data_IF_837360561798
#
_entry.id   IF_837360561798
#
_cell.length_a   1.000
_cell.length_b   1.000
_cell.length_c   1.000
_cell.angle_alpha   90.00
_cell.angle_beta   90.00
_cell.angle_gamma   90.00
#
_symmetry.space_group_name_H-M   'P 1'
#
loop_
_entity.id
_entity.type
_entity.pdbx_description
1 polymer ?
#
# COMPACT_ATOMS: atom_id res chain seq x y z
N UNK A 1 7.90 -24.47 -5.38
CA UNK A 1 6.60 -24.41 -5.20
C UNK A 1 5.42 -23.30 -5.58
N UNK A 2 4.14 -23.81 -5.97
CA UNK A 2 3.20 -22.53 -5.69
C UNK A 2 2.75 -22.05 -4.54
N UNK A 3 2.06 -20.62 -4.68
CA UNK A 3 1.45 -20.05 -3.34
C UNK A 3 0.55 -21.02 -2.41
N UNK A 4 -0.46 -21.72 -3.05
CA UNK A 4 -1.20 -22.58 -2.87
C UNK A 4 -0.54 -23.60 -2.34
N UNK A 5 0.67 -24.47 -2.33
CA UNK A 5 1.65 -25.51 -2.21
C UNK A 5 2.33 -25.00 -1.05
N UNK A 6 2.75 -24.20 -1.31
CA UNK A 6 3.04 -23.46 0.48
C UNK A 6 2.48 -23.04 1.35
N UNK A 7 1.69 -22.42 1.28
CA UNK A 7 0.84 -22.35 2.01
C UNK A 7 -0.15 -23.69 2.59
N UNK A 8 -0.11 -24.76 1.91
CA UNK A 8 -0.66 -25.78 2.46
C UNK A 8 0.58 -26.25 3.52
N UNK A 9 1.73 -26.11 3.09
CA UNK A 9 2.70 -26.74 3.93
C UNK A 9 2.85 -26.14 5.22
N UNK A 10 2.62 -24.87 5.03
CA UNK A 10 3.00 -23.69 6.12
C UNK A 10 1.51 -24.34 7.69
N UNK A 11 0.60 -24.76 6.94
CA UNK A 11 -0.55 -25.57 7.63
C UNK A 11 -0.38 -26.06 8.05
N UNK A 12 -0.22 -27.37 7.47
CA UNK A 12 0.13 -28.90 7.31
C UNK A 12 0.36 -29.04 8.83
N UNK A 13 1.56 -28.80 9.49
CA UNK A 13 2.00 -29.00 10.79
C UNK A 13 1.99 -28.48 11.98
N UNK A 14 0.82 -26.91 11.60
CA UNK A 14 1.07 -26.05 12.75
C UNK A 14 -0.47 -26.69 13.52
N UNK A 15 -0.67 -26.96 14.95
CA UNK A 15 -1.87 -27.17 15.84
C UNK A 15 -2.16 -25.83 16.03
N UNK A 16 -1.94 -24.58 15.92
CA UNK A 16 -2.92 -23.48 15.94
C UNK A 16 -3.29 -22.29 14.94
N UNK A 17 -3.60 -23.77 13.29
CA UNK A 17 -3.39 -23.35 12.15
C UNK A 17 -4.77 -21.90 11.94
N UNK A 18 -5.97 -22.37 13.11
CA UNK A 18 -6.94 -21.92 13.00
C UNK A 18 -6.98 -20.19 13.63
N UNK A 19 -5.80 -20.18 14.40
CA UNK A 19 -5.62 -18.99 14.63
C UNK A 19 -4.57 -18.40 13.81
N UNK A 20 -4.65 -18.62 12.81
CA UNK A 20 -3.43 -17.81 12.07
C UNK A 20 -4.17 -17.21 10.27
N UNK A 21 -3.66 -15.95 10.41
CA UNK A 21 -4.05 -15.47 9.13
C UNK A 21 -3.18 -15.04 7.81
N UNK A 22 -3.19 -15.66 6.89
CA UNK A 22 -2.00 -15.44 5.96
C UNK A 22 -1.88 -15.33 4.56
N UNK A 23 -1.58 -14.36 4.01
CA UNK A 23 -1.60 -14.04 2.62
C UNK A 23 -0.34 -14.65 1.82
N UNK A 24 -0.04 -14.99 0.80
CA UNK A 24 0.87 -15.05 0.10
C UNK A 24 0.86 -15.19 -1.56
N UNK A 25 2.10 -14.62 -2.29
CA UNK A 25 1.92 -14.13 -3.88
C UNK A 25 3.43 -14.77 -4.06
N UNK A 26 3.12 -15.69 -5.13
CA UNK A 26 4.75 -16.07 -5.63
C UNK A 26 5.70 -15.22 -6.87
N UNK A 27 6.43 -15.60 -7.17
CA UNK A 27 7.01 -14.45 -8.63
C UNK A 27 6.48 -14.71 -9.69
N UNK A 28 5.41 -15.95 -9.90
CA UNK A 28 4.55 -15.92 -11.12
C UNK A 28 3.48 -15.16 -10.88
N UNK A 29 2.90 -14.34 -9.56
CA UNK A 29 1.98 -13.66 -9.09
C UNK A 29 0.86 -14.52 -9.41
N UNK A 30 0.81 -15.85 -8.90
CA UNK A 30 0.34 -17.15 -8.11
C UNK A 30 -0.51 -16.60 -6.73
N UNK A 31 -1.30 -16.49 -6.06
CA UNK A 31 -1.52 -16.14 -5.02
C UNK A 31 -2.89 -17.07 -4.43
N UNK A 32 -2.54 -16.94 -2.86
CA UNK A 32 -3.16 -17.83 -1.80
C UNK A 32 -3.21 -17.11 -0.35
N UNK A 33 -4.65 -17.17 0.38
CA UNK A 33 -4.69 -16.48 1.37
C UNK A 33 -5.64 -17.76 2.33
N UNK A 34 -5.47 -17.57 3.18
CA UNK A 34 -6.20 -18.32 4.91
C UNK A 34 -6.17 -17.40 6.03
N UNK A 35 -7.59 -17.75 6.39
CA UNK A 35 -7.97 -17.31 7.28
C UNK A 35 -8.84 -18.12 8.20
N UNK A 36 -8.00 -18.27 9.66
CA UNK A 36 -8.84 -19.49 10.44
C UNK A 36 -9.75 -19.07 11.15
N UNK A 37 -10.74 -20.21 11.00
CA UNK A 37 -11.97 -19.80 12.07
C UNK A 37 -11.82 -19.30 13.67
N UNK A 38 -10.80 -19.38 14.15
CA UNK A 38 -10.10 -18.75 15.45
C UNK A 38 -9.71 -17.21 15.44
N UNK A 39 -9.88 -16.56 13.92
CA UNK A 39 -9.20 -15.18 14.22
C UNK A 39 -11.11 -14.43 14.50
N UNK A 40 -10.18 -13.06 15.37
CA UNK A 40 -11.38 -12.29 15.85
C UNK A 40 -12.03 -11.92 15.10
N UNK A 41 -13.52 -12.11 14.75
CA UNK A 41 -14.06 -11.31 14.07
C UNK A 41 -14.55 -9.78 14.02
N UNK A 42 -14.38 -9.14 12.60
CA UNK A 42 -14.75 -9.79 11.64
C UNK A 42 -13.32 -9.98 11.00
N UNK A 43 -12.86 -11.61 10.58
CA UNK A 43 -11.68 -11.48 9.84
C UNK A 43 -11.92 -11.89 8.31
N UNK A 44 -11.04 -11.98 7.52
CA UNK A 44 -11.10 -11.78 6.15
C UNK A 44 -9.90 -12.07 5.39
N UNK A 45 -9.66 -13.02 4.22
CA UNK A 45 -8.97 -12.89 3.24
C UNK A 45 -9.29 -13.05 1.54
N UNK A 46 -8.91 -12.45 0.98
CA UNK A 46 -9.12 -12.46 -0.44
C UNK A 46 -7.66 -12.77 -1.17
N UNK A 47 -7.50 -13.40 -2.36
CA UNK A 47 -6.41 -13.72 -3.21
C UNK A 47 -6.21 -13.74 -4.69
N UNK A 48 -5.68 -13.13 -5.82
CA UNK A 48 -6.23 -12.78 -7.30
C UNK A 48 -4.79 -12.70 -7.43
N UNK A 49 -4.71 -12.87 -8.95
CA UNK A 49 -3.67 -12.55 -9.85
C UNK A 49 -2.50 -11.33 -9.27
N UNK A 50 -1.40 -11.47 -8.65
CA UNK A 50 -0.93 -10.70 -8.25
C UNK A 50 -0.99 -9.81 -6.98
N UNK A 51 -1.63 -10.35 -6.21
CA UNK A 51 -1.90 -9.47 -4.98
C UNK A 51 -3.00 -10.32 -4.06
N UNK A 52 -2.40 -10.60 -2.31
CA UNK A 52 -3.39 -11.26 -1.40
C UNK A 52 -3.72 -10.08 -0.46
N UNK A 53 -4.67 -9.98 0.07
CA UNK A 53 -5.73 -8.54 0.97
C UNK A 53 -6.24 -9.61 2.35
N UNK A 54 -5.83 -9.25 3.47
CA UNK A 54 -6.12 -10.06 4.07
C UNK A 54 -6.46 -8.00 5.50
N UNK A 55 -7.48 -8.57 6.12
CA UNK A 55 -8.00 -8.19 7.33
C UNK A 55 -8.58 -9.06 8.40
N UNK A 56 -8.18 -8.63 10.17
CA UNK A 56 -8.27 -9.24 11.05
C UNK A 56 -8.84 -7.95 12.14
N UNK A 57 -9.92 -8.51 13.11
CA UNK A 57 -10.36 -7.68 13.93
C UNK A 57 -10.87 -6.31 12.94
N UNK A 58 -11.87 -6.69 12.26
CA UNK A 58 -12.25 -5.52 11.21
C UNK A 58 -13.63 -5.12 11.53
N UNK A 59 -13.90 -4.17 11.45
CA UNK A 59 -15.26 -3.68 11.74
C UNK A 59 -16.76 -4.46 11.04
N UNK A 60 -16.29 -4.77 9.89
CA UNK A 60 -17.17 -5.69 9.05
C UNK A 60 -16.73 -6.16 7.90
N UNK A 61 -17.48 -7.80 7.13
CA UNK A 61 -17.17 -8.06 6.16
C UNK A 61 -16.93 -7.09 5.26
N UNK A 62 -17.17 -5.68 4.75
CA UNK A 62 -17.08 -5.23 3.86
C UNK A 62 -15.70 -4.44 3.49
N UNK A 63 -15.00 -4.93 4.51
CA UNK A 63 -13.75 -3.81 4.70
C UNK A 63 -13.00 -4.27 3.48
N UNK A 64 -12.53 -5.92 3.19
CA UNK A 64 -11.59 -6.59 2.21
C UNK A 64 -12.33 -6.29 0.97
N UNK A 65 -13.29 -6.49 0.74
CA UNK A 65 -14.19 -5.89 -0.51
C UNK A 65 -13.82 -5.22 -1.08
N UNK A 66 -13.97 -4.18 0.14
CA UNK A 66 -13.91 -2.34 -0.40
C UNK A 66 -12.54 -2.52 -1.01
N UNK A 67 -11.20 -3.21 -0.35
CA UNK A 67 -10.05 -2.84 -0.55
C UNK A 67 -9.65 -3.76 -1.67
N UNK A 68 -9.94 -4.94 -2.12
CA UNK A 68 -9.89 -5.63 -3.53
C UNK A 68 -10.20 -4.74 -4.37
N UNK A 69 -11.72 -4.11 -4.47
CA UNK A 69 -12.60 -3.37 -5.34
C UNK A 69 -11.64 -2.07 -5.67
N UNK A 70 -11.29 -1.48 -4.62
CA UNK A 70 -10.04 -0.39 -4.77
C UNK A 70 -8.75 -0.31 -5.59
N UNK A 71 -8.52 -1.39 -5.24
CA UNK A 71 -7.08 -2.17 -5.41
C UNK A 71 -7.02 -2.14 -7.39
N UNK A 72 -8.23 -3.19 -7.56
CA UNK A 72 -8.61 -3.70 -9.35
C UNK A 72 -8.74 -2.27 -9.83
N UNK A 73 -9.40 -1.60 -9.58
CA UNK A 73 -10.12 -0.27 -10.03
C UNK A 73 -9.17 0.89 -10.44
N UNK A 74 -7.92 0.99 -9.28
CA UNK A 74 -7.35 1.88 -9.22
C UNK A 74 -6.35 2.01 -10.64
N UNK A 75 -5.72 2.59 -11.22
CA UNK A 75 -4.78 2.66 -12.22
C UNK A 75 -3.45 3.46 -11.93
N UNK A 76 -2.46 3.36 -12.82
CA UNK A 76 -1.16 3.88 -11.84
C UNK A 76 -0.23 3.18 -11.24
N UNK A 77 0.55 3.38 -10.43
CA UNK A 77 1.69 2.41 -10.09
C UNK A 77 1.38 1.89 -8.89
N UNK A 78 2.47 0.64 -8.63
CA UNK A 78 2.06 -0.52 -7.33
C UNK A 78 1.53 0.66 -5.91
N UNK A 79 2.47 1.40 -5.38
CA UNK A 79 1.87 2.26 -4.57
C UNK A 79 0.87 3.18 -4.45
N UNK A 80 0.39 3.65 -5.48
CA UNK A 80 -0.65 3.85 -5.66
C UNK A 80 -2.02 3.15 -5.68
N UNK A 81 -1.87 2.00 -5.62
CA UNK A 81 -3.37 0.81 -5.31
C UNK A 81 -2.94 0.74 -4.56
N UNK A 82 -1.95 0.25 -3.92
CA UNK A 82 -2.05 -0.11 -2.62
C UNK A 82 -2.39 0.98 -1.37
N UNK A 83 -1.92 2.04 -1.73
CA UNK A 83 -2.79 3.46 -0.64
C UNK A 83 -4.13 3.38 -1.00
N UNK A 84 -4.97 3.03 -2.20
CA UNK A 84 -6.00 3.27 -2.40
C UNK A 84 -7.10 2.48 -1.91
N UNK A 85 -6.46 0.94 -1.74
CA UNK A 85 -6.87 0.12 -1.09
C UNK A 85 -6.66 0.36 0.49
N UNK A 86 -6.03 0.34 0.71
CA UNK A 86 -5.78 0.71 2.26
C UNK A 86 -6.82 2.04 2.50
N UNK A 87 -6.71 2.84 2.08
CA UNK A 87 -7.57 4.03 2.11
C UNK A 87 -9.68 2.88 1.80
N UNK A 88 -9.67 2.42 0.44
CA UNK A 88 -11.05 2.28 0.70
C UNK A 88 -11.60 0.95 2.41
N UNK A 89 -10.40 0.63 2.52
CA UNK A 89 -10.45 -0.42 4.02
C UNK A 89 -10.79 0.56 5.02
N UNK A 90 -10.22 0.96 5.26
CA UNK A 90 -10.24 2.23 6.14
C UNK A 90 -11.63 3.00 6.49
N UNK A 91 -12.47 3.56 5.17
CA UNK A 91 -13.37 4.02 4.86
C UNK A 91 -14.58 3.03 4.69
N UNK A 92 -14.11 1.89 4.90
CA UNK A 92 -15.26 1.29 5.04
C UNK A 92 -15.75 0.54 6.49
N UNK A 93 -14.97 0.91 7.69
CA UNK A 93 -14.67 1.00 8.71
C UNK A 93 -13.22 0.36 9.47
N UNK A 94 -12.66 -0.15 8.94
CA UNK A 94 -11.11 -0.54 9.13
C UNK A 94 -11.37 -1.28 10.10
N UNK A 95 -10.65 -1.20 11.31
CA UNK A 95 -10.31 -2.04 12.34
C UNK A 95 -11.25 -1.36 13.38
N UNK A 96 -11.91 -2.44 13.98
CA UNK A 96 -12.78 -2.42 15.19
C UNK A 96 -12.56 -1.14 16.45
N UNK A 97 -11.06 -1.54 16.52
CA UNK A 97 -10.79 -0.79 18.06
C UNK A 97 -9.95 0.55 17.44
N UNK A 98 -10.45 1.31 16.31
CA UNK A 98 -10.03 2.59 15.68
C UNK A 98 -8.79 2.54 14.57
N UNK A 99 -8.24 3.60 15.02
CA UNK A 99 -7.17 3.84 13.82
C UNK A 99 -5.85 4.28 14.52
N UNK A 100 -4.52 3.79 14.72
CA UNK A 100 -3.37 3.80 15.17
C UNK A 100 -2.25 4.65 14.28
N UNK A 101 -2.27 3.55 13.42
CA UNK A 101 -1.27 3.35 12.42
C UNK A 101 -1.25 3.44 10.86
N UNK A 102 0.07 3.57 10.11
CA UNK A 102 -0.28 2.89 8.86
C UNK A 102 1.08 2.76 8.13
N UNK A 103 1.46 1.77 6.91
CA UNK A 103 2.90 1.79 6.75
C UNK A 103 2.67 1.00 5.48
N UNK A 104 3.46 1.77 4.38
CA UNK A 104 3.62 1.44 2.92
C UNK A 104 5.73 0.80 2.71
N UNK A 105 5.60 -0.49 2.11
CA UNK A 105 6.82 -0.50 1.87
C UNK A 105 6.68 -1.51 0.25
N UNK A 106 7.36 -0.98 -0.47
CA UNK A 106 7.44 -1.38 -2.03
C UNK A 106 9.32 -1.44 -2.18
N UNK A 107 9.07 -2.36 -2.77
CA UNK A 107 10.71 -2.88 -3.44
C UNK A 107 10.68 -3.01 -5.14
N UNK A 108 11.31 -2.36 -5.71
CA UNK A 108 11.42 -2.14 -6.83
C UNK A 108 13.17 -2.68 -7.30
N UNK A 109 13.73 -3.18 -8.24
CA UNK A 109 15.10 -3.03 -8.93
C UNK A 109 15.43 -1.74 -9.29
N UNK A 110 16.55 -0.91 -8.26
CA UNK A 110 17.19 0.46 -8.68
C UNK A 110 16.06 1.17 -8.52
N UNK A 111 14.97 0.80 -7.23
CA UNK A 111 14.01 2.13 -7.31
C UNK A 111 14.26 3.47 -6.05
N UNK A 112 15.06 2.62 -5.02
CA UNK A 112 15.69 3.74 -4.33
C UNK A 112 15.98 4.74 -4.27
N UNK A 113 16.83 5.54 -3.96
CA UNK A 113 17.30 6.89 -3.83
C UNK A 113 18.67 6.59 -4.80
N UNK A 114 19.42 7.66 -5.78
CA UNK A 114 20.41 7.25 -6.58
C UNK A 114 20.71 5.32 -7.70
N UNK A 115 19.82 5.29 -7.29
CA UNK A 115 19.45 3.88 -8.21
C UNK A 115 20.45 2.83 -7.14
N UNK A 116 20.82 2.91 -5.81
CA UNK A 116 21.59 2.16 -5.28
C UNK A 116 21.25 1.14 -4.32
N UNK A 117 19.41 1.24 -4.45
CA UNK A 117 19.08 0.31 -3.84
C UNK A 117 17.43 -0.13 -4.09
N UNK A 118 17.38 -1.48 -4.07
CA UNK A 118 15.78 -1.44 -4.11
C UNK A 118 14.23 -0.80 -3.57
N UNK A 119 15.04 -0.17 -2.30
CA UNK A 119 14.06 0.15 -1.17
C UNK A 119 13.12 1.51 -2.39
N UNK A 120 11.90 1.36 -2.66
CA UNK A 120 11.33 2.05 -3.70
C UNK A 120 10.53 3.21 -2.62
N UNK A 121 9.57 2.51 -1.71
CA UNK A 121 9.00 3.32 -0.85
C UNK A 121 8.89 2.42 0.13
N UNK A 122 8.91 2.99 1.46
CA UNK A 122 9.26 2.71 2.76
C UNK A 122 8.79 4.01 3.86
N UNK A 123 7.52 3.81 4.31
CA UNK A 123 7.13 4.89 4.29
C UNK A 123 6.03 4.34 5.72
N UNK A 124 5.78 5.11 7.21
CA UNK A 124 5.58 4.53 8.29
C UNK A 124 4.74 6.16 8.85
N UNK A 125 3.89 5.73 9.34
CA UNK A 125 2.72 6.61 10.11
C UNK A 125 3.00 6.27 11.58
N UNK A 126 3.64 6.14 13.02
CA UNK A 126 3.53 4.80 13.54
C UNK A 126 2.33 5.39 14.61
N UNK A 127 2.10 6.59 15.03
CA UNK A 127 1.18 7.08 15.87
C UNK A 127 0.07 8.57 15.26
N UNK A 128 -1.14 8.32 14.62
CA UNK A 128 -1.93 9.36 13.94
C UNK A 128 -3.25 9.36 14.47
N UNK A 129 -4.29 10.08 14.20
CA UNK A 129 -5.76 10.26 14.17
C UNK A 129 -6.02 9.62 12.70
N UNK A 130 -5.85 10.27 11.71
CA UNK A 130 -5.65 9.24 10.33
C UNK A 130 -4.20 8.87 9.78
N UNK A 131 -3.95 8.03 10.18
CA UNK A 131 -2.82 7.38 9.53
C UNK A 131 -2.71 6.90 8.19
N UNK A 132 -3.77 6.46 7.57
CA UNK A 132 -3.82 6.20 6.07
C UNK A 132 -4.18 7.31 5.27
N UNK A 133 -4.48 8.41 5.76
CA UNK A 133 -4.86 9.93 4.75
C UNK A 133 -3.20 10.19 5.29
N UNK A 134 -2.92 10.28 6.43
CA UNK A 134 -1.28 10.95 6.55
C UNK A 134 -0.12 9.84 5.60
N UNK A 135 0.02 8.74 5.08
CA UNK A 135 0.52 7.85 4.20
C UNK A 135 0.46 8.70 3.26
N UNK A 136 -0.89 8.48 2.72
CA UNK A 136 -1.14 9.60 1.16
C UNK A 136 -0.09 11.03 0.95
N UNK A 137 -0.02 11.66 2.01
CA UNK A 137 0.31 13.04 1.91
C UNK A 137 1.95 12.79 1.93
N UNK A 138 2.64 11.75 2.70
CA UNK A 138 4.19 11.24 2.59
C UNK A 138 4.59 10.58 0.81
N UNK A 139 3.70 9.69 0.67
CA UNK A 139 3.66 9.50 -1.01
C UNK A 139 3.36 10.77 -1.68
N UNK A 140 2.27 11.71 -1.51
CA UNK A 140 2.62 12.70 -2.81
C UNK A 140 3.93 13.63 -2.52
N UNK A 141 4.40 13.88 -0.90
CA UNK A 141 5.39 14.13 -0.87
C UNK A 141 7.17 14.05 -2.02
N UNK A 142 6.98 12.02 -2.11
CA UNK A 142 7.98 11.28 -2.42
C UNK A 142 7.35 11.47 -3.61
N UNK A 143 6.32 11.52 -4.73
CA UNK A 143 6.40 11.97 -6.07
C UNK A 143 6.90 13.62 -6.13
N UNK A 144 6.55 14.41 -5.44
CA UNK A 144 7.00 15.79 -5.20
C UNK A 144 8.47 15.45 -5.54
N UNK A 145 9.05 14.70 -4.74
CA UNK A 145 10.60 15.09 -4.35
C UNK A 145 11.81 13.88 -5.85
N UNK A 146 10.74 12.77 -5.63
CA UNK A 146 11.56 11.57 -6.87
C UNK A 146 10.85 11.51 -7.97
N UNK A 147 9.57 11.47 -8.12
CA UNK A 147 8.83 11.86 -9.24
C UNK A 147 9.50 12.14 -10.38
N UNK A 148 9.36 11.78 -11.55
CA UNK A 148 9.54 12.01 -13.11
C UNK A 148 8.70 12.57 -13.87
N UNK A 149 8.40 13.67 -14.11
CA UNK A 149 7.33 14.11 -15.28
C UNK A 149 7.53 13.84 -16.08
N UNK A 150 5.95 13.57 -16.85
CA UNK A 150 6.35 13.36 -18.54
C UNK A 150 7.33 14.68 -19.10
N UNK A 151 8.16 14.71 -20.42
CA UNK A 151 8.81 15.06 -21.25
C UNK A 151 7.57 16.07 -21.54
N UNK A 152 6.58 15.55 -21.80
CA UNK A 152 5.46 16.47 -22.12
C UNK A 152 5.10 17.42 -21.20
N UNK A 153 5.11 17.13 -20.71
CA UNK A 153 4.77 18.21 -19.07
C UNK A 153 5.38 19.20 -18.58
N UNK A 154 6.97 19.25 -18.88
CA UNK A 154 8.08 19.80 -18.61
C UNK A 154 7.94 21.08 -19.42
N UNK A 155 7.92 22.58 -18.65
CA UNK A 155 7.77 23.60 -19.16
C UNK A 155 9.41 24.51 -19.06
N UNK A 156 9.69 24.97 -20.36
CA UNK A 156 11.37 25.67 -19.76
C UNK A 156 10.88 26.66 -19.32
N UNK A 157 11.42 27.00 -18.52
CA UNK A 157 11.47 28.46 -17.10
C UNK A 157 11.92 30.26 -17.92
N UNK A 158 10.97 30.57 -18.36
CA UNK A 158 11.36 31.94 -19.36
C UNK A 158 10.66 32.90 -19.02
N UNK A 159 11.51 34.07 -19.27
CA UNK A 159 10.44 35.17 -19.11
C UNK A 159 9.86 35.41 -17.87
N UNK A 160 8.81 36.05 -18.04
CA UNK A 160 7.39 36.44 -16.68
C UNK A 160 7.45 35.16 -16.18
N UNK A 161 7.68 34.12 -16.40
CA UNK A 161 7.50 32.71 -15.56
C UNK A 161 9.11 32.99 -14.83
N UNK A 162 9.88 33.13 -15.43
CA UNK A 162 11.46 32.98 -14.35
C UNK A 162 11.21 34.13 -13.42
N UNK A 163 11.37 35.15 -13.48
CA UNK A 163 11.02 36.15 -12.93
C UNK A 163 9.90 36.06 -11.69
N UNK A 164 8.73 35.43 -12.20
CA UNK A 164 7.92 34.99 -10.95
C UNK A 164 8.22 33.72 -9.84
N UNK A 165 8.83 33.24 -9.96
CA UNK A 165 9.70 32.13 -9.62
C UNK A 165 10.91 32.35 -8.97
N UNK A 166 11.64 33.00 -9.50
CA UNK A 166 12.67 33.34 -8.65
C UNK A 166 12.37 34.15 -7.51
N UNK A 167 11.53 35.52 -8.02
CA UNK A 167 10.59 36.20 -6.59
C UNK A 167 10.16 35.48 -5.53
N UNK A 168 9.69 34.46 -5.83
CA UNK A 168 9.13 33.61 -4.95
C UNK A 168 10.04 32.99 -3.87
N UNK A 169 10.61 32.33 -4.42
CA UNK A 169 11.61 31.30 -4.30
C UNK A 169 12.70 32.12 -2.78
N UNK A 170 13.40 33.27 -3.63
CA UNK A 170 13.81 34.59 -3.10
C UNK A 170 13.57 35.04 -1.56
N UNK A 171 11.97 35.24 -1.84
CA UNK A 171 11.16 35.57 -0.55
C UNK A 171 11.00 34.10 0.68
N UNK A 172 11.39 33.29 0.04
CA UNK A 172 11.28 32.14 1.22
C UNK A 172 12.67 31.69 1.97
N UNK A 173 13.94 32.00 1.32
CA UNK A 173 14.98 31.35 1.47
C UNK A 173 15.83 32.25 1.98
#
# INVERSE_FOLDING_TARGET
LSAEETLARLLQNDPDRELRQVGLVDNNGRAASFTGQGCFHWADGVAGQGYAIQGNILKSGRVVPAMEKAFLKTKGNLPKRLHAALLAGDRAGGDKRGRQSAAMYVVKPNGGYGGFIDRWIDYRVDDHHDPVVRLGELLDLHWLYFGKSPESERVTLEGKTLTQITKILTKQG
#
